data_IF_109567508870
#
_entry.id   IF_109567508870
#
_cell.length_a   1.000
_cell.length_b   1.000
_cell.length_c   1.000
_cell.angle_alpha   90.00
_cell.angle_beta   90.00
_cell.angle_gamma   90.00
#
_symmetry.space_group_name_H-M   'P 1'
#
loop_
_entity.id
_entity.type
_entity.pdbx_description
1 polymer ?
#
# COMPACT_ATOMS: atom_id res chain seq x y z
N UNK A 1 4.66 -3.84 -7.11
CA UNK A 1 4.39 -3.49 -6.28
C UNK A 1 2.86 -3.91 -4.99
N UNK A 2 1.74 -4.31 -6.07
CA UNK A 2 1.14 -5.13 -4.96
C UNK A 2 1.19 -6.30 -5.37
N UNK A 3 2.14 -7.06 -5.82
CA UNK A 3 2.50 -8.41 -6.23
C UNK A 3 3.63 -8.76 -5.07
N UNK A 4 4.20 -8.08 -4.37
CA UNK A 4 5.30 -8.14 -2.98
C UNK A 4 4.04 -8.18 -1.78
N UNK A 5 3.68 -6.83 -1.73
CA UNK A 5 2.49 -7.04 -0.46
C UNK A 5 1.42 -8.32 -0.83
N UNK A 6 1.32 -9.52 -1.34
CA UNK A 6 0.48 -10.26 -1.40
C UNK A 6 1.21 -11.54 -2.07
N UNK A 7 2.50 -11.46 -1.49
CA UNK A 7 3.40 -12.61 -2.15
C UNK A 7 3.43 -13.68 -1.31
N UNK A 8 3.31 -15.09 -1.81
CA UNK A 8 3.81 -16.28 -1.32
C UNK A 8 5.12 -16.77 -1.78
N UNK A 9 5.37 -16.05 -2.39
CA UNK A 9 6.83 -16.25 -2.82
C UNK A 9 7.66 -16.92 -1.96
N UNK A 10 8.60 -17.83 -2.26
CA UNK A 10 9.66 -18.89 -1.51
C UNK A 10 11.13 -18.78 -2.54
N UNK A 11 12.26 -18.99 -2.17
CA UNK A 11 13.50 -18.79 -2.80
C UNK A 11 13.53 -20.30 -4.17
N UNK A 12 12.93 -21.03 -3.89
CA UNK A 12 12.67 -22.42 -4.67
C UNK A 12 11.39 -22.63 -5.22
N UNK A 13 10.46 -21.51 -5.56
CA UNK A 13 9.30 -21.94 -5.50
C UNK A 13 8.93 -22.09 -7.03
N UNK A 14 8.38 -22.83 -7.40
CA UNK A 14 7.59 -23.05 -8.88
C UNK A 14 7.63 -21.72 -9.85
N UNK A 15 8.43 -21.99 -11.24
CA UNK A 15 8.50 -20.31 -11.81
C UNK A 15 9.16 -19.10 -10.75
N UNK A 16 10.16 -19.51 -9.84
CA UNK A 16 10.48 -18.59 -8.63
C UNK A 16 9.89 -17.89 -7.98
N UNK A 17 10.40 -17.02 -6.95
CA UNK A 17 9.53 -15.97 -5.95
C UNK A 17 9.05 -15.09 -6.49
N UNK A 18 9.11 -14.98 -7.73
CA UNK A 18 8.31 -13.44 -8.87
C UNK A 18 6.89 -13.83 -9.30
N UNK A 19 6.63 -14.80 -9.08
CA UNK A 19 5.32 -15.84 -10.20
C UNK A 19 4.32 -15.90 -8.83
N UNK A 20 4.65 -15.44 -7.78
CA UNK A 20 3.51 -15.95 -6.74
C UNK A 20 3.05 -14.45 -6.13
N UNK A 21 3.03 -13.57 -6.94
CA UNK A 21 2.17 -12.54 -6.35
C UNK A 21 0.56 -12.65 -5.93
N UNK A 22 0.17 -12.18 -5.79
CA UNK A 22 -1.52 -11.95 -5.34
C UNK A 22 -2.04 -13.78 -4.36
N UNK A 23 -1.07 -14.01 -3.72
CA UNK A 23 -1.34 -15.10 -3.36
C UNK A 23 -2.31 -15.30 -1.65
N UNK A 24 -1.94 -13.93 -0.78
CA UNK A 24 -2.37 -13.65 0.17
C UNK A 24 -3.13 -12.35 0.18
N UNK A 25 -4.74 -12.20 0.55
CA UNK A 25 -5.55 -11.16 0.70
C UNK A 25 -5.66 -10.07 1.79
N UNK A 26 -5.21 -10.88 3.10
CA UNK A 26 -5.18 -10.58 4.01
C UNK A 26 -3.56 -10.73 5.50
N UNK A 27 -3.52 -9.64 5.60
CA UNK A 27 -2.45 -9.33 6.35
C UNK A 27 -2.32 -10.92 7.49
N UNK A 28 -1.31 -11.60 7.65
CA UNK A 28 -1.10 -12.78 8.04
C UNK A 28 -0.56 -12.44 9.63
N UNK A 29 -0.48 -11.62 10.22
CA UNK A 29 -0.04 -11.59 11.65
C UNK A 29 -0.68 -10.01 11.97
N UNK A 30 -1.93 -9.75 12.41
CA UNK A 30 -2.48 -8.78 11.73
C UNK A 30 -2.43 -7.73 13.31
N UNK A 31 -2.53 -6.57 13.75
CA UNK A 31 -2.51 -5.59 14.77
C UNK A 31 -4.35 -4.98 14.50
N UNK A 32 -4.57 -3.83 15.16
CA UNK A 32 -5.96 -3.69 15.19
C UNK A 32 -5.81 -2.31 14.14
N UNK A 33 -4.81 -1.79 14.12
CA UNK A 33 -4.80 -0.61 13.04
C UNK A 33 -5.37 0.67 13.39
N UNK A 34 -5.65 1.04 14.67
CA UNK A 34 -6.76 1.96 14.83
C UNK A 34 -5.38 2.78 15.52
N UNK A 35 -5.66 4.23 14.54
CA UNK A 35 -5.31 5.44 15.46
C UNK A 35 -6.51 6.24 15.67
N UNK A 36 -6.13 7.19 16.61
CA UNK A 36 -7.08 8.87 16.80
C UNK A 36 -6.61 9.33 15.64
N UNK A 37 -8.44 9.32 14.91
CA UNK A 37 -8.81 10.53 14.29
C UNK A 37 -10.20 10.97 13.81
N UNK A 38 -10.28 12.03 14.42
CA UNK A 38 -11.73 13.19 14.41
C UNK A 38 -13.08 12.30 13.46
N UNK A 39 -11.85 12.47 12.18
CA UNK A 39 -12.71 12.42 10.97
C UNK A 39 -12.95 10.91 10.58
N UNK A 40 -12.06 10.23 10.85
CA UNK A 40 -12.66 8.26 10.43
C UNK A 40 -12.12 7.56 11.84
N UNK A 41 -12.96 7.54 12.43
CA UNK A 41 -13.08 7.29 14.10
C UNK A 41 -13.18 5.84 13.81
N UNK A 42 -12.67 4.92 14.47
CA UNK A 42 -12.45 3.60 14.94
C UNK A 42 -13.83 3.23 15.24
N UNK A 43 -14.39 2.28 13.92
CA UNK A 43 -15.99 1.54 14.78
C UNK A 43 -15.21 0.54 15.34
N UNK A 44 -16.71 0.25 16.59
CA UNK A 44 -15.98 -1.04 17.49
C UNK A 44 -16.38 -2.24 16.87
N UNK A 45 -15.45 -2.99 17.13
CA UNK A 45 -15.16 -4.51 16.60
C UNK A 45 -14.26 -4.56 15.52
N UNK A 46 -14.36 -3.24 14.93
CA UNK A 46 -13.88 -3.24 13.79
C UNK A 46 -11.96 -3.27 13.74
N UNK A 47 -11.37 -3.68 12.58
CA UNK A 47 -9.65 -3.75 12.74
C UNK A 47 -9.50 -3.36 11.35
N UNK A 48 -8.61 -2.65 10.81
CA UNK A 48 -7.98 -2.05 9.49
C UNK A 48 -6.54 -2.49 9.12
N UNK A 49 -6.54 -4.14 9.86
CA UNK A 49 -5.05 -4.27 9.17
C UNK A 49 -5.09 -4.69 7.72
N UNK A 50 -4.05 -5.04 7.02
CA UNK A 50 -3.68 -4.94 5.60
C UNK A 50 -4.56 -6.10 4.76
N UNK A 51 -5.65 -5.55 3.94
CA UNK A 51 -6.48 -6.17 2.73
C UNK A 51 -6.04 -5.67 1.74
N UNK A 52 -6.49 -6.65 0.82
CA UNK A 52 -6.36 -6.31 -0.75
C UNK A 52 -4.90 -5.93 -1.32
N UNK A 53 -4.95 -5.86 -2.64
CA UNK A 53 -3.65 -5.96 -3.50
C UNK A 53 -2.91 -4.79 -2.91
N UNK A 54 -3.00 -3.89 -2.05
CA UNK A 54 -1.80 -3.00 -2.01
C UNK A 54 -2.37 -3.15 -0.23
N UNK A 55 -2.65 -3.84 0.95
CA UNK A 55 -2.51 -4.22 2.30
C UNK A 55 -3.25 -2.71 2.87
N UNK A 56 -3.94 -2.56 2.18
CA UNK A 56 -4.69 -1.14 2.72
C UNK A 56 -4.79 -1.10 4.51
N UNK A 57 -4.13 -0.46 5.12
CA UNK A 57 -4.28 -0.36 6.35
C UNK A 57 -4.40 0.81 7.16
N UNK A 58 -5.09 0.56 8.14
CA UNK A 58 -5.48 2.17 9.10
C UNK A 58 -6.45 2.17 8.88
N UNK A 59 -7.36 2.91 10.13
CA UNK A 59 -8.63 3.05 10.02
C UNK A 59 -8.68 4.93 9.07
N UNK A 60 -7.69 5.49 8.72
CA UNK A 60 -7.97 6.81 8.15
C UNK A 60 -7.83 6.96 6.85
N UNK A 61 -7.18 5.53 6.20
CA UNK A 61 -6.64 4.98 5.11
C UNK A 61 -8.25 4.57 4.80
N UNK A 62 -9.01 3.62 5.27
CA UNK A 62 -10.27 3.02 5.16
C UNK A 62 -10.89 3.89 4.91
N UNK A 63 -11.45 5.09 5.44
CA UNK A 63 -12.26 6.05 5.56
C UNK A 63 -12.29 6.66 4.23
N UNK A 64 -11.08 6.95 4.10
CA UNK A 64 -10.91 8.14 3.03
C UNK A 64 -11.27 7.34 1.68
N UNK A 65 -10.64 6.11 1.28
CA UNK A 65 -10.65 5.24 0.22
C UNK A 65 -12.42 4.96 0.32
N UNK A 66 -12.83 4.96 1.74
CA UNK A 66 -14.12 4.32 1.12
C UNK A 66 -15.01 5.65 0.98
N UNK A 67 -15.09 6.74 0.99
CA UNK A 67 -15.45 8.14 0.48
C UNK A 67 -15.43 8.13 -0.79
N UNK A 68 -14.10 8.12 -1.14
CA UNK A 68 -13.35 8.30 -2.62
C UNK A 68 -14.35 7.22 -3.45
N UNK A 69 -14.56 5.65 -3.21
CA UNK A 69 -14.98 5.41 -3.73
C UNK A 69 -16.25 4.75 -3.86
N UNK A 70 -17.29 5.99 -2.73
CA UNK A 70 -18.42 4.95 -2.73
C UNK A 70 -19.31 4.25 -1.67
N UNK A 71 -18.22 3.50 -0.79
CA UNK A 71 -18.25 2.66 0.10
C UNK A 71 -18.35 3.23 1.58
N UNK A 72 -18.79 2.37 2.34
CA UNK A 72 -18.59 2.53 4.49
C UNK A 72 -17.31 1.41 5.15
N UNK A 73 -16.29 1.42 4.15
CA UNK A 73 -15.30 0.99 4.25
C UNK A 73 -15.02 1.27 6.12
N UNK A 74 -15.22 1.87 6.48
CA UNK A 74 -14.34 2.09 7.51
C UNK A 74 -15.36 1.87 8.88
N UNK A 75 -17.03 1.00 8.55
CA UNK A 75 -17.80 0.30 9.02
C UNK A 75 -17.71 -1.01 9.05
N UNK A 76 -17.24 -1.29 7.00
CA UNK A 76 -16.91 -2.62 6.96
C UNK A 76 -15.77 -2.88 6.03
N UNK A 77 -14.37 -2.98 6.82
CA UNK A 77 -13.13 -3.19 6.11
C UNK A 77 -13.00 -4.32 5.66
N UNK A 78 -14.00 -5.30 5.91
CA UNK A 78 -13.81 -6.78 5.41
C UNK A 78 -14.21 -7.05 3.88
N UNK A 79 -14.85 -5.87 3.73
CA UNK A 79 -15.65 -5.45 2.06
C UNK A 79 -13.88 -6.06 0.91
N UNK A 80 -13.15 -5.24 1.33
CA UNK A 80 -11.51 -5.34 0.90
C UNK A 80 -11.37 -6.57 0.60
N UNK A 81 -11.64 -7.16 1.51
CA UNK A 81 -11.34 -9.03 1.37
C UNK A 81 -12.27 -9.83 1.01
N UNK A 82 -13.73 -9.38 0.63
CA UNK A 82 -14.42 -10.44 0.55
C UNK A 82 -14.99 -10.04 -1.15
N UNK A 83 -14.98 -8.51 -1.32
CA UNK A 83 -15.47 -8.24 -3.02
C UNK A 83 -14.28 -7.64 -3.76
N UNK A 84 -13.95 -8.71 -4.55
CA UNK A 84 -12.32 -8.29 -5.07
C UNK A 84 -12.35 -7.01 -6.19
N UNK A 85 -13.79 -6.44 -6.58
CA UNK A 85 -13.83 -5.56 -7.18
C UNK A 85 -13.36 -3.70 -6.29
N UNK A 86 -13.91 -4.04 -5.03
CA UNK A 86 -13.78 -3.36 -3.78
C UNK A 86 -12.16 -3.26 -3.47
N UNK A 87 -11.90 -4.59 -3.33
CA UNK A 87 -10.06 -4.91 -3.33
C UNK A 87 -9.25 -3.90 -3.97
N UNK A 88 -9.83 -4.52 -5.81
CA UNK A 88 -8.96 -3.66 -6.39
C UNK A 88 -9.04 -2.04 -6.94
N UNK A 89 -10.34 -1.19 -6.57
CA UNK A 89 -10.39 -0.14 -6.21
C UNK A 89 -9.93 0.18 -5.13
N UNK A 90 -9.85 -0.69 -3.68
CA UNK A 90 -9.00 0.27 -3.23
C UNK A 90 -7.56 0.67 -3.23
N UNK A 91 -6.96 -0.67 -3.93
CA UNK A 91 -5.26 -0.67 -4.50
C UNK A 91 -5.16 0.29 -5.31
N UNK A 92 -6.17 0.88 -6.44
CA UNK A 92 -6.01 1.81 -7.32
C UNK A 92 -6.49 3.33 -7.11
N UNK A 93 -7.16 3.14 -5.49
CA UNK A 93 -6.81 4.82 -4.97
C UNK A 93 -6.02 4.99 -4.37
N UNK A 94 -5.19 3.66 -3.66
CA UNK A 94 -3.94 4.51 -2.84
C UNK A 94 -2.89 5.08 -4.02
N UNK A 95 -2.86 4.10 -5.00
CA UNK A 95 -2.07 4.42 -6.58
C UNK A 95 -2.32 5.60 -6.86
N UNK A 96 -3.34 6.54 -7.03
CA UNK A 96 -4.06 7.55 -7.62
C UNK A 96 -4.17 8.98 -6.54
N UNK A 97 -3.88 8.38 -5.17
CA UNK A 97 -4.45 9.45 -4.38
C UNK A 97 -2.73 9.69 -3.30
N UNK A 98 -2.62 11.58 -4.10
CA UNK A 98 -1.52 11.90 -3.19
C UNK A 98 -2.17 12.40 -1.95
N UNK A 99 -1.17 11.83 -0.53
CA UNK A 99 -1.21 11.92 0.58
C UNK A 99 -0.14 13.12 1.24
N UNK A 100 -0.43 14.16 1.09
CA UNK A 100 0.87 15.40 1.83
C UNK A 100 1.46 14.57 2.92
N UNK A 101 3.11 14.34 2.95
CA UNK A 101 3.76 15.07 1.59
C UNK A 101 3.66 14.69 0.47
N UNK A 102 3.66 13.09 0.20
CA UNK A 102 3.61 12.13 -0.53
C UNK A 102 3.24 12.92 -1.91
N UNK A 103 3.60 12.53 -2.83
CA UNK A 103 2.46 12.17 -4.48
C UNK A 103 2.26 11.20 -4.35
N UNK A 104 1.49 11.15 -5.48
CA UNK A 104 0.43 10.02 -5.93
C UNK A 104 1.82 8.68 -6.88
N UNK A 105 1.59 7.28 -6.59
CA UNK A 105 2.31 6.85 -6.97
C UNK A 105 2.00 7.28 -8.47
N UNK A 106 1.35 7.11 -8.99
CA UNK A 106 1.01 7.53 -10.58
C UNK A 106 1.94 8.52 -10.88
N UNK A 107 1.66 9.82 -10.56
CA UNK A 107 2.72 10.94 -10.57
C UNK A 107 3.84 10.78 -10.83
N UNK A 108 4.34 9.54 -10.27
CA UNK A 108 5.83 9.34 -9.96
C UNK A 108 6.22 8.77 -11.34
N UNK A 109 5.32 7.63 -11.36
CA UNK A 109 5.67 6.76 -12.42
C UNK A 109 5.58 6.90 -14.00
N UNK A 110 4.64 8.24 -14.23
CA UNK A 110 4.15 9.08 -15.51
C UNK A 110 4.67 9.98 -15.91
N UNK A 111 6.01 9.91 -14.82
CA UNK A 111 6.74 11.43 -14.94
C UNK A 111 6.00 12.94 -14.84
N UNK A 112 4.93 12.94 -13.99
CA UNK A 112 4.19 14.03 -13.97
C UNK A 112 4.96 14.80 -12.38
N UNK A 113 5.13 13.89 -11.46
CA UNK A 113 5.73 14.36 -10.29
C UNK A 113 7.23 15.38 -11.00
N UNK A 114 7.17 16.70 -9.80
CA UNK A 114 8.85 17.18 -10.34
C UNK A 114 9.32 17.02 -8.56
N UNK A 115 10.37 16.59 -8.22
CA UNK A 115 10.82 16.50 -6.73
C UNK A 115 11.03 17.96 -6.49
N UNK A 116 10.85 18.63 -5.39
CA UNK A 116 11.34 20.09 -4.45
C UNK A 116 12.42 19.28 -4.75
N UNK A 117 12.99 21.16 -3.51
CA UNK A 117 14.05 20.90 -3.16
C UNK A 117 14.23 19.80 -1.83
N UNK A 118 13.37 19.42 -1.13
CA UNK A 118 13.41 18.70 0.22
C UNK A 118 13.87 17.68 -0.45
N UNK A 119 12.82 17.12 -1.52
CA UNK A 119 12.87 15.31 -2.03
C UNK A 119 14.07 15.00 -2.79
N UNK A 120 14.95 16.30 -3.68
CA UNK A 120 16.42 15.95 -4.22
C UNK A 120 17.10 16.04 -2.85
N UNK A 121 17.38 16.75 -1.68
CA UNK A 121 18.08 16.54 -0.56
C UNK A 121 17.82 15.23 -0.13
N UNK A 122 16.69 14.46 -0.02
CA UNK A 122 16.91 13.20 0.34
C UNK A 122 16.73 12.12 -0.55
N UNK A 123 17.12 12.32 -1.77
CA UNK A 123 17.90 11.61 -2.18
C UNK A 123 16.29 10.88 -3.05
N UNK A 124 15.22 11.39 -2.85
CA UNK A 124 13.83 11.21 -3.30
C UNK A 124 13.72 11.80 -5.37
N UNK A 125 14.40 10.72 -6.22
CA UNK A 125 14.31 11.02 -7.59
C UNK A 125 13.23 10.24 -7.64
N UNK A 126 12.57 10.43 -9.20
CA UNK A 126 11.52 10.02 -9.96
C UNK A 126 11.56 8.41 -10.62
N UNK A 127 10.86 7.42 -9.95
CA UNK A 127 11.44 6.23 -10.45
C UNK A 127 10.90 4.99 -9.10
N UNK A 128 10.78 3.91 -9.38
CA UNK A 128 10.35 2.82 -8.85
C UNK A 128 10.26 2.84 -7.76
N UNK A 129 11.89 3.11 -7.13
CA UNK A 129 12.16 3.16 -6.01
C UNK A 129 11.01 4.52 -5.01
N UNK A 130 10.85 5.45 -6.03
CA UNK A 130 10.11 6.47 -4.69
C UNK A 130 8.46 6.01 -4.65
N UNK A 131 8.21 4.90 -5.52
CA UNK A 131 6.79 4.59 -5.41
C UNK A 131 6.79 3.35 -4.30
N UNK A 132 7.97 3.01 -3.76
CA UNK A 132 8.28 2.16 -2.56
C UNK A 132 8.52 2.81 -1.89
N UNK A 133 8.54 3.93 -1.72
CA UNK A 133 8.94 4.93 -0.26
C UNK A 133 7.67 5.30 -0.03
N UNK A 134 6.66 5.65 -1.16
CA UNK A 134 5.31 6.09 -0.53
C UNK A 134 4.86 4.82 0.13
N UNK A 135 4.92 3.90 -0.52
CA UNK A 135 4.27 2.32 0.30
C UNK A 135 4.36 2.34 1.45
N UNK A 136 5.79 1.99 1.98
CA UNK A 136 6.40 1.43 3.04
C UNK A 136 7.78 2.17 3.34
N UNK A 137 8.02 3.27 3.27
CA UNK A 137 9.22 4.16 2.86
C UNK A 137 9.82 4.30 4.60
N UNK A 138 8.99 3.91 5.72
CA UNK A 138 9.12 4.35 6.80
C UNK A 138 9.84 2.76 7.72
N UNK A 139 9.61 1.76 6.53
CA UNK A 139 10.31 0.49 6.97
C UNK A 139 11.43 0.27 6.29
N UNK A 140 11.41 0.21 5.14
CA UNK A 140 11.87 0.02 4.02
C UNK A 140 13.43 0.36 3.59
N UNK A 141 13.07 2.13 3.20
CA UNK A 141 13.86 2.60 2.40
C UNK A 141 14.88 3.60 3.94
N UNK A 142 15.99 4.17 3.34
CA UNK A 142 16.75 4.88 3.59
C UNK A 142 17.79 4.36 4.40
N UNK A 143 18.02 2.80 4.54
CA UNK A 143 18.57 1.64 5.67
C UNK A 143 19.76 1.01 4.72
N UNK A 144 19.89 1.31 3.80
CA UNK A 144 20.66 0.42 2.66
C UNK A 144 19.99 -0.92 2.01
N UNK A 145 21.08 -1.90 2.45
CA UNK A 145 19.84 -2.92 1.58
C UNK A 145 19.03 -3.67 2.29
N UNK A 146 17.76 -3.66 1.80
CA UNK A 146 16.46 -4.39 2.11
C UNK A 146 15.65 -5.45 1.05
N UNK A 147 15.77 -7.10 1.93
CA UNK A 147 15.33 -7.62 1.19
C UNK A 147 13.65 -7.59 0.81
N UNK A 148 13.05 -6.66 1.43
CA UNK A 148 11.62 -6.38 0.66
C UNK A 148 11.18 -5.58 -0.13
N UNK A 149 12.44 -4.94 -0.17
CA UNK A 149 12.83 -3.69 -1.12
C UNK A 149 13.45 -4.46 -2.45
N UNK A 150 13.73 -5.24 -2.48
CA UNK A 150 14.67 -6.31 -3.44
C UNK A 150 13.38 -7.12 -4.00
N UNK A 151 12.12 -7.72 -3.35
CA UNK A 151 11.38 -8.27 -3.81
C UNK A 151 10.34 -7.28 -4.55
N UNK A 152 10.13 -6.05 -3.96
CA UNK A 152 9.29 -5.17 -4.89
C UNK A 152 9.98 -5.03 -6.38
N UNK A 153 11.39 -4.95 -6.55
CA UNK A 153 11.69 -4.67 -7.40
C UNK A 153 12.09 -6.83 -8.32
N UNK A 154 12.03 -7.25 -7.77
CA UNK A 154 11.87 -8.78 -8.66
C UNK A 154 10.67 -8.90 -8.92
N UNK A 155 9.56 -8.28 -8.60
CA UNK A 155 8.13 -8.37 -9.15
C UNK A 155 8.34 -7.12 -10.47
N UNK A 156 8.75 -6.29 -10.57
CA UNK A 156 8.70 -4.97 -11.17
C UNK A 156 9.61 -5.47 -12.99
#
# INVERSE_FOLDING_TARGET
QTSHETTGGWASAPDGPYSWGYCYLKEQNPGSYCAWDPNYPCAAGKQYYGRGPIQLSWNYNYGQCGKAIGEDLLNNPDLVATDPVISFKTALWFWMTPQSPKPSCHDVITGRWNPSGADKSAGRVPGYGVTTNIINGGLECGKGWNAKVEDRVGFY
#
